data_IF_836585659684
#
_entry.id   IF_836585659684
#
_cell.length_a   1.000
_cell.length_b   1.000
_cell.length_c   1.000
_cell.angle_alpha   90.00
_cell.angle_beta   90.00
_cell.angle_gamma   90.00
#
_symmetry.space_group_name_H-M   'P 1'
#
loop_
_entity.id
_entity.type
_entity.pdbx_description
1 polymer ?
#
# COMPACT_ATOMS: atom_id res chain seq x y z
N UNK A 1 15.13 -6.23 -11.57
CA UNK A 1 15.44 -5.32 -12.63
C UNK A 1 13.92 -4.92 -13.17
N UNK A 2 14.07 -3.14 -13.27
CA UNK A 2 13.25 -2.17 -13.50
C UNK A 2 13.38 -2.61 -15.27
N UNK A 3 12.77 -2.98 -15.91
CA UNK A 3 13.00 -2.81 -17.28
C UNK A 3 11.86 -1.86 -18.08
N UNK A 4 12.21 -0.29 -17.46
CA UNK A 4 11.48 0.90 -17.61
C UNK A 4 11.45 0.69 -19.41
N UNK A 5 10.86 0.86 -20.37
CA UNK A 5 9.92 0.08 -21.72
C UNK A 5 10.19 1.84 -22.07
N UNK A 6 11.52 2.55 -21.99
CA UNK A 6 11.35 3.88 -22.08
C UNK A 6 11.45 4.43 -24.00
N UNK A 7 11.69 3.23 -24.63
CA UNK A 7 11.76 3.95 -26.32
C UNK A 7 10.72 2.35 -26.57
N UNK A 8 9.83 1.94 -26.41
CA UNK A 8 8.85 1.15 -27.42
C UNK A 8 7.62 1.66 -27.57
N UNK A 9 7.10 1.70 -28.75
CA UNK A 9 6.16 2.43 -29.07
C UNK A 9 4.95 1.98 -28.40
N UNK A 10 3.79 2.34 -28.33
CA UNK A 10 2.78 1.85 -27.98
C UNK A 10 2.08 1.04 -28.76
N UNK A 11 1.11 -0.44 -28.73
CA UNK A 11 0.73 -0.98 -29.65
C UNK A 11 -0.88 -0.74 -29.51
N UNK A 12 -1.37 -0.74 -30.76
CA UNK A 12 -2.92 -0.84 -30.63
C UNK A 12 -3.53 -1.63 -29.32
N UNK A 13 -3.49 -3.16 -29.17
CA UNK A 13 -3.37 -3.86 -28.33
C UNK A 13 -3.46 -3.42 -26.68
N UNK A 14 -2.35 -2.64 -26.74
CA UNK A 14 -1.46 -2.33 -25.31
C UNK A 14 -3.11 -0.79 -24.90
N UNK A 15 -3.68 -0.24 -25.86
CA UNK A 15 -4.58 0.86 -25.90
C UNK A 15 -5.91 0.84 -25.82
N UNK A 16 -6.30 -0.74 -26.25
CA UNK A 16 -7.43 -1.26 -26.31
C UNK A 16 -7.03 -2.01 -25.09
N UNK A 17 -6.08 -2.51 -24.20
CA UNK A 17 -6.19 -3.13 -22.81
C UNK A 17 -6.03 -1.50 -21.85
N UNK A 18 -5.87 -0.84 -21.92
CA UNK A 18 -5.88 0.31 -21.26
C UNK A 18 -7.37 0.78 -20.95
N UNK A 19 -8.44 0.96 -22.17
CA UNK A 19 -9.11 1.21 -22.43
C UNK A 19 -10.87 0.21 -21.55
N UNK A 20 -10.53 -0.86 -21.80
CA UNK A 20 -10.94 -1.97 -21.02
C UNK A 20 -10.48 -2.21 -19.46
N UNK A 21 -9.41 -2.28 -19.31
CA UNK A 21 -9.03 -1.84 -17.83
C UNK A 21 -9.09 -1.11 -16.77
N UNK A 22 -9.18 0.07 -17.26
CA UNK A 22 -9.62 1.88 -16.76
C UNK A 22 -11.58 1.55 -17.03
N UNK A 23 -12.36 1.02 -17.88
CA UNK A 23 -13.61 1.31 -18.19
C UNK A 23 -14.12 2.86 -18.66
N UNK A 24 -12.81 2.83 -19.48
CA UNK A 24 -12.94 4.70 -20.12
C UNK A 24 -13.36 4.03 -22.07
N UNK A 25 -14.05 5.43 -22.25
CA UNK A 25 -13.91 5.08 -24.07
C UNK A 25 -12.98 5.93 -24.35
N UNK A 26 -12.35 5.62 -25.87
CA UNK A 26 -11.96 6.26 -26.77
C UNK A 26 -11.67 7.81 -26.52
N UNK A 27 -13.03 8.65 -27.18
CA UNK A 27 -12.92 10.50 -26.84
C UNK A 27 -12.66 10.55 -25.35
N UNK A 28 -13.51 9.71 -24.49
CA UNK A 28 -12.79 10.30 -22.90
C UNK A 28 -11.28 10.24 -22.72
N UNK A 29 -10.68 9.29 -22.98
CA UNK A 29 -9.52 8.99 -22.56
C UNK A 29 -8.62 10.07 -23.41
N UNK A 30 -9.08 10.37 -24.68
CA UNK A 30 -8.08 11.34 -25.59
C UNK A 30 -8.25 12.89 -24.97
N UNK A 31 -9.55 13.46 -24.29
CA UNK A 31 -9.79 14.32 -23.78
C UNK A 31 -8.93 14.33 -22.32
N UNK A 32 -9.01 13.41 -21.73
CA UNK A 32 -8.38 13.05 -20.28
C UNK A 32 -6.82 13.41 -20.57
N UNK A 33 -6.18 13.10 -21.51
CA UNK A 33 -4.96 13.19 -21.93
C UNK A 33 -4.59 15.00 -22.46
N UNK A 34 -5.63 15.42 -22.73
CA UNK A 34 -5.71 16.69 -23.49
C UNK A 34 -5.64 17.01 -24.73
N UNK A 35 -5.70 15.76 -25.59
CA UNK A 35 -5.43 15.18 -27.03
C UNK A 35 -6.67 15.28 -27.89
N UNK A 36 -6.40 15.88 -29.14
CA UNK A 36 -7.42 15.79 -29.86
C UNK A 36 -8.34 14.19 -30.05
N UNK A 37 -10.04 14.61 -29.78
CA UNK A 37 -10.89 13.15 -29.66
C UNK A 37 -10.88 12.20 -30.71
N UNK A 38 -10.08 12.45 -31.83
CA UNK A 38 -9.65 11.20 -32.54
C UNK A 38 -8.15 10.84 -32.75
N UNK A 39 -7.21 10.92 -31.98
CA UNK A 39 -6.18 10.60 -31.39
C UNK A 39 -5.87 9.10 -30.58
N UNK A 40 -6.67 8.80 -30.09
CA UNK A 40 -6.92 7.69 -29.67
C UNK A 40 -6.89 6.63 -31.05
N UNK A 41 -8.19 7.05 -31.71
CA UNK A 41 -8.98 5.85 -32.42
C UNK A 41 -7.62 5.98 -33.85
N UNK A 42 -6.97 7.11 -34.16
CA UNK A 42 -6.15 6.71 -34.89
C UNK A 42 -5.24 6.21 -34.80
N UNK A 43 -4.75 5.78 -33.49
CA UNK A 43 -3.71 5.05 -33.11
C UNK A 43 -3.48 3.59 -32.75
N UNK A 44 -5.42 3.45 -32.11
CA UNK A 44 -6.26 1.73 -32.80
C UNK A 44 -6.13 1.56 -33.92
N UNK A 45 -6.38 2.15 -35.57
CA UNK A 45 -6.42 2.12 -36.46
C UNK A 45 -5.04 2.00 -37.22
N UNK A 46 -4.17 2.28 -36.12
CA UNK A 46 -2.59 1.88 -37.26
C UNK A 46 -1.61 3.08 -36.80
N UNK A 47 -2.20 4.08 -36.98
CA UNK A 47 -0.94 5.57 -36.88
C UNK A 47 -0.36 5.25 -36.30
N UNK A 48 0.95 5.68 -35.96
CA UNK A 48 2.38 5.28 -35.41
C UNK A 48 2.59 6.91 -34.23
N UNK A 49 2.23 6.32 -32.99
CA UNK A 49 1.81 7.30 -32.16
C UNK A 49 3.36 7.98 -31.86
N UNK A 50 3.63 9.55 -31.45
CA UNK A 50 4.52 10.00 -31.33
C UNK A 50 5.61 9.59 -29.69
N UNK A 51 6.81 9.67 -29.39
CA UNK A 51 7.33 8.96 -27.81
C UNK A 51 6.90 9.77 -26.97
N UNK A 52 6.23 10.45 -27.11
CA UNK A 52 5.75 11.25 -25.79
C UNK A 52 4.62 11.03 -25.73
N UNK A 53 3.43 10.64 -26.68
CA UNK A 53 2.32 10.28 -26.37
C UNK A 53 2.44 8.51 -25.91
N UNK A 54 3.15 7.58 -26.76
CA UNK A 54 3.60 6.45 -26.30
C UNK A 54 4.18 6.02 -24.72
N UNK A 55 4.99 7.76 -24.61
CA UNK A 55 5.36 6.98 -23.10
C UNK A 55 4.16 7.45 -22.29
N UNK A 56 3.00 8.72 -22.24
CA UNK A 56 1.94 8.93 -21.40
C UNK A 56 0.90 7.69 -21.30
N UNK A 57 0.92 7.09 -22.51
CA UNK A 57 0.62 5.70 -22.41
C UNK A 57 0.69 4.43 -21.73
N UNK A 58 2.09 4.17 -22.28
CA UNK A 58 2.84 3.32 -21.33
C UNK A 58 2.56 3.27 -19.73
N UNK A 59 3.30 4.51 -19.17
CA UNK A 59 2.72 5.06 -18.00
C UNK A 59 1.26 4.84 -17.47
N UNK A 60 0.35 4.88 -17.86
CA UNK A 60 -0.87 4.56 -17.56
C UNK A 60 -0.71 2.77 -17.72
N UNK A 61 -0.62 2.71 -18.24
CA UNK A 61 -0.86 1.01 -18.44
C UNK A 61 0.04 0.36 -17.93
N UNK A 62 1.32 0.68 -17.15
CA UNK A 62 1.85 0.05 -16.29
C UNK A 62 1.90 0.83 -15.11
N UNK A 63 1.42 1.69 -14.71
CA UNK A 63 0.91 2.24 -13.39
C UNK A 63 -0.94 2.60 -13.10
N UNK A 64 -1.82 2.09 -12.30
CA UNK A 64 -3.12 2.72 -11.78
C UNK A 64 -2.94 3.43 -11.09
N UNK A 65 -1.80 4.22 -10.65
CA UNK A 65 -2.00 5.08 -9.42
C UNK A 65 -1.77 6.15 -10.45
N UNK A 66 -0.88 6.67 -11.29
CA UNK A 66 -0.57 7.43 -12.34
C UNK A 66 -1.53 7.93 -12.53
N UNK A 67 -2.35 6.67 -13.27
CA UNK A 67 -3.82 7.22 -14.20
C UNK A 67 -4.98 8.07 -13.27
N UNK A 68 -4.72 7.12 -11.95
CA UNK A 68 -5.88 8.19 -10.86
C UNK A 68 -5.26 8.81 -10.56
N UNK A 69 -4.26 9.33 -10.69
CA UNK A 69 -4.29 10.78 -10.54
C UNK A 69 -4.40 11.68 -11.76
N UNK A 70 -4.11 11.04 -12.69
CA UNK A 70 -4.58 11.93 -14.34
C UNK A 70 -6.14 11.93 -14.21
N UNK A 71 -6.50 10.99 -14.22
CA UNK A 71 -8.59 10.83 -13.79
C UNK A 71 -8.98 12.38 -12.59
N UNK A 72 -8.20 12.27 -11.75
CA UNK A 72 -8.43 13.43 -10.54
C UNK A 72 -7.92 14.65 -10.82
N UNK A 73 -7.05 14.92 -11.43
CA UNK A 73 -6.63 16.01 -11.92
C UNK A 73 -7.73 16.58 -12.95
N UNK A 74 -7.57 15.59 -14.39
CA UNK A 74 -8.92 15.98 -15.35
C UNK A 74 -10.18 15.90 -15.58
N UNK A 75 -10.91 15.42 -14.17
CA UNK A 75 -11.85 14.83 -14.03
C UNK A 75 -13.10 15.70 -14.55
N UNK A 76 -12.88 17.20 -15.03
CA UNK A 76 -13.84 18.19 -15.41
C UNK A 76 -14.15 18.45 -17.21
N UNK A 77 -12.92 17.64 -17.48
CA UNK A 77 -12.50 17.63 -19.09
C UNK A 77 -13.42 16.18 -19.80
N UNK A 78 -14.38 16.09 -19.10
CA UNK A 78 -15.22 14.22 -19.21
C UNK A 78 -16.17 14.59 -18.56
N UNK A 79 -17.09 13.29 -19.32
CA UNK A 79 -18.52 13.23 -18.66
C UNK A 79 -18.67 12.64 -17.11
N UNK A 80 -19.54 13.21 -16.15
CA UNK A 80 -19.14 12.68 -14.79
C UNK A 80 -20.19 11.30 -14.57
N UNK A 81 -21.03 10.56 -16.10
CA UNK A 81 -20.72 9.21 -16.04
C UNK A 81 -19.27 8.51 -16.45
N UNK A 82 -18.50 8.99 -17.31
CA UNK A 82 -17.21 8.28 -17.45
C UNK A 82 -16.09 8.48 -16.66
N UNK A 83 -16.07 9.30 -15.89
CA UNK A 83 -15.25 9.60 -14.30
C UNK A 83 -15.58 8.72 -13.66
N UNK A 84 -16.94 8.92 -13.34
CA UNK A 84 -17.76 7.82 -12.14
C UNK A 84 -17.01 6.16 -12.68
N UNK A 85 -17.75 6.13 -13.62
CA UNK A 85 -17.60 4.37 -14.42
C UNK A 85 -15.72 3.64 -13.96
N UNK A 86 -14.70 5.45 -14.44
CA UNK A 86 -13.48 5.15 -14.68
C UNK A 86 -12.40 4.82 -13.41
N UNK A 87 -12.81 5.51 -12.32
CA UNK A 87 -12.41 6.11 -11.30
C UNK A 87 -12.96 4.98 -10.79
N UNK A 88 -14.04 4.16 -10.42
CA UNK A 88 -14.40 3.09 -9.73
C UNK A 88 -13.56 1.75 -10.71
N UNK A 89 -13.10 1.40 -11.71
CA UNK A 89 -12.53 0.50 -12.33
C UNK A 89 -10.73 0.48 -11.64
N UNK A 90 -10.33 1.68 -11.78
CA UNK A 90 -9.27 1.86 -11.36
C UNK A 90 -9.27 1.87 -9.63
N UNK A 91 -10.25 2.47 -9.28
CA UNK A 91 -10.21 2.01 -7.79
C UNK A 91 -9.92 0.34 -6.85
N UNK A 92 -10.94 -0.73 -7.93
CA UNK A 92 -10.82 -1.83 -7.92
C UNK A 92 -9.71 -2.36 -8.34
N UNK A 93 -9.14 -2.08 -8.78
CA UNK A 93 -7.33 -2.33 -9.35
C UNK A 93 -6.41 -2.00 -8.22
N UNK A 94 -6.44 -0.71 -7.63
CA UNK A 94 -5.28 0.04 -6.70
C UNK A 94 -5.94 -0.97 -5.54
N UNK A 95 -7.36 -1.27 -4.92
CA UNK A 95 -7.87 -1.52 -3.65
C UNK A 95 -8.05 -2.95 -3.63
N UNK A 96 -7.31 -4.04 -4.70
CA UNK A 96 -7.52 -5.49 -5.09
C UNK A 96 -6.75 -6.15 -3.81
N UNK A 97 -5.81 -6.07 -3.40
CA UNK A 97 -5.60 -6.35 -2.14
C UNK A 97 -5.99 -5.93 -0.31
N UNK A 98 -6.28 -6.97 0.49
CA UNK A 98 -6.66 -6.42 1.96
C UNK A 98 -5.20 -5.57 2.30
N UNK A 99 -4.56 -5.46 1.94
CA UNK A 99 -2.76 -4.85 3.01
C UNK A 99 -2.80 -3.82 1.69
N UNK A 100 -3.15 -3.18 0.43
CA UNK A 100 -3.36 -2.28 -0.51
C UNK A 100 -3.96 -1.28 0.70
N UNK A 101 -5.55 -2.13 0.62
CA UNK A 101 -6.97 -1.28 1.27
C UNK A 101 -6.22 -0.49 2.96
N UNK A 102 -4.96 -2.00 3.94
CA UNK A 102 -5.05 -1.14 5.15
C UNK A 102 -3.97 -0.01 4.61
N UNK A 103 -3.02 0.06 3.58
CA UNK A 103 -1.99 0.92 3.08
C UNK A 103 -2.41 2.31 3.12
N UNK A 104 -3.89 2.24 2.16
CA UNK A 104 -4.13 3.83 1.41
C UNK A 104 -4.58 3.90 3.05
N UNK A 105 -5.13 3.03 4.07
CA UNK A 105 -6.11 3.76 4.98
C UNK A 105 -5.05 4.65 5.87
N UNK A 106 -3.68 4.07 6.16
CA UNK A 106 -2.91 4.93 6.81
C UNK A 106 -2.23 5.72 6.14
N UNK A 107 -2.19 5.96 4.79
CA UNK A 107 -1.09 6.76 3.90
C UNK A 107 -2.35 8.14 4.34
N UNK A 108 -3.98 7.61 4.64
CA UNK A 108 -4.93 8.86 4.69
C UNK A 108 -5.02 9.73 5.78
N UNK A 109 -4.47 8.52 6.80
CA UNK A 109 -4.61 9.16 8.51
C UNK A 109 -3.41 9.97 9.10
N UNK A 110 -2.31 9.65 8.23
CA UNK A 110 -1.25 10.23 8.00
C UNK A 110 -1.44 11.63 7.60
N UNK A 111 -1.78 11.68 6.75
CA UNK A 111 -1.93 13.15 5.60
C UNK A 111 -2.92 13.69 6.79
N UNK A 112 -4.34 12.78 7.01
CA UNK A 112 -5.33 14.32 7.67
C UNK A 112 -4.07 14.64 9.09
N UNK A 113 -3.31 14.17 9.70
CA UNK A 113 -2.24 14.21 10.65
C UNK A 113 -1.28 15.79 10.06
N UNK A 114 -1.31 15.86 8.80
CA UNK A 114 -0.05 16.82 8.09
C UNK A 114 0.73 16.13 8.35
N UNK A 115 1.55 14.99 8.23
CA UNK A 115 2.53 14.21 8.03
C UNK A 115 2.81 12.96 7.10
N UNK A 116 3.67 13.33 5.98
CA UNK A 116 3.86 12.35 4.91
C UNK A 116 4.73 10.95 5.73
N UNK A 117 3.87 10.04 4.93
CA UNK A 117 4.68 8.73 5.65
C UNK A 117 5.68 8.40 4.76
N UNK A 118 6.64 7.63 5.33
CA UNK A 118 7.85 7.11 4.14
C UNK A 118 7.56 5.92 3.88
N UNK A 119 7.62 5.31 3.14
CA UNK A 119 7.68 3.78 2.77
C UNK A 119 8.30 2.81 3.55
N UNK A 120 9.14 3.22 4.60
CA UNK A 120 9.57 2.31 5.33
C UNK A 120 8.96 2.63 7.15
N UNK A 121 8.44 3.64 7.25
CA UNK A 121 7.72 3.47 8.03
C UNK A 121 5.82 3.23 8.40
N UNK A 122 6.04 3.44 6.84
CA UNK A 122 4.74 2.34 6.71
C UNK A 122 4.58 0.75 6.88
N UNK A 123 5.56 0.30 6.58
CA UNK A 123 5.72 -1.35 7.22
C UNK A 123 6.20 -0.94 8.43
N UNK A 124 6.14 -0.45 9.42
CA UNK A 124 6.05 -0.53 10.91
C UNK A 124 4.73 -0.62 11.58
N UNK A 125 3.96 0.21 10.57
CA UNK A 125 2.49 0.30 10.82
C UNK A 125 1.74 -0.74 10.57
N UNK A 126 2.10 -1.19 9.53
CA UNK A 126 1.86 -2.97 8.81
C UNK A 126 2.19 -4.02 9.46
N UNK A 127 3.19 -4.11 9.98
CA UNK A 127 3.72 -4.72 10.74
C UNK A 127 3.00 -5.27 12.57
N UNK A 128 3.06 -3.89 13.04
CA UNK A 128 2.05 -4.07 14.54
C UNK A 128 0.78 -4.20 14.15
N UNK A 129 0.18 -3.45 13.22
CA UNK A 129 -1.50 -3.63 12.90
C UNK A 129 -1.93 -5.03 12.66
N UNK A 130 -0.77 -5.89 12.04
CA UNK A 130 -0.95 -7.17 11.82
C UNK A 130 -0.57 -7.67 12.97
N UNK A 131 0.26 -7.81 14.01
CA UNK A 131 0.66 -8.40 15.15
C UNK A 131 -0.97 -8.44 16.34
N UNK A 132 -1.11 -6.82 15.82
CA UNK A 132 -2.45 -6.89 17.27
C UNK A 132 -3.40 -7.34 16.76
N UNK A 133 -3.66 -7.16 15.32
CA UNK A 133 -4.47 -8.04 15.12
C UNK A 133 -4.74 -9.36 15.34
N UNK A 134 -3.68 -10.38 15.24
CA UNK A 134 -3.71 -11.49 15.36
C UNK A 134 -4.11 -11.68 16.94
N UNK A 135 -2.88 -11.37 17.90
CA UNK A 135 -3.27 -11.53 18.96
C UNK A 135 -4.53 -10.76 19.40
N UNK A 136 -5.30 -9.70 19.64
CA UNK A 136 -6.38 -9.23 20.42
C UNK A 136 -7.81 -9.52 19.60
N UNK A 137 -7.82 -9.66 18.50
CA UNK A 137 -8.94 -10.32 17.85
C UNK A 137 -8.82 -12.15 17.31
N UNK A 138 -7.33 -12.77 17.83
CA UNK A 138 -7.65 -14.01 16.76
C UNK A 138 -7.82 -13.93 15.55
N UNK A 139 -7.51 -13.13 14.55
CA UNK A 139 -7.74 -12.92 13.62
C UNK A 139 -6.77 -11.87 12.53
N UNK A 140 -6.09 -12.42 11.06
CA UNK A 140 -5.16 -12.08 10.15
C UNK A 140 -5.68 -10.44 9.88
N UNK A 141 -4.89 -9.32 10.22
CA UNK A 141 -5.76 -8.46 9.21
C UNK A 141 -6.17 -8.13 7.59
N UNK A 142 -4.59 -9.47 7.09
CA UNK A 142 -4.57 -9.26 5.69
C UNK A 142 -3.41 -10.49 5.11
N UNK A 143 -3.55 -11.49 4.36
CA UNK A 143 -3.28 -12.42 3.91
C UNK A 143 -1.75 -12.30 3.82
N UNK A 144 -1.53 -11.30 3.67
CA UNK A 144 0.60 -11.26 3.10
C UNK A 144 1.57 -12.01 4.36
N UNK A 145 2.55 -12.62 3.94
CA UNK A 145 3.28 -12.92 5.16
C UNK A 145 4.54 -11.91 5.34
N UNK A 146 5.01 -11.84 6.51
CA UNK A 146 5.68 -11.29 7.42
C UNK A 146 7.22 -11.66 6.85
N UNK A 147 7.88 -11.24 6.12
CA UNK A 147 9.69 -11.46 5.25
C UNK A 147 10.52 -11.41 6.39
N UNK A 148 11.58 -12.43 6.55
CA UNK A 148 12.45 -12.25 6.85
C UNK A 148 13.71 -11.98 6.40
N UNK A 149 14.02 -10.34 6.64
CA UNK A 149 15.52 -9.95 5.45
C UNK A 149 16.37 -8.67 6.56
N UNK A 150 17.44 -8.78 6.31
CA UNK A 150 18.11 -7.73 7.09
C UNK A 150 17.88 -6.18 6.49
N UNK A 151 17.00 -5.95 6.24
CA UNK A 151 16.37 -4.60 5.87
C UNK A 151 15.02 -4.49 6.45
N UNK A 152 14.66 -5.10 7.51
CA UNK A 152 13.33 -5.22 8.13
C UNK A 152 12.34 -4.35 7.35
N UNK A 153 11.82 -5.25 6.01
CA UNK A 153 10.76 -4.64 5.65
C UNK A 153 10.02 -6.05 4.93
N UNK A 154 8.65 -6.51 5.84
CA UNK A 154 8.05 -7.46 6.42
C UNK A 154 6.97 -7.55 5.16
N UNK A 155 6.77 -6.42 4.26
CA UNK A 155 6.17 -6.49 3.50
C UNK A 155 6.62 -5.88 2.21
N UNK A 156 7.48 -6.17 1.14
CA UNK A 156 8.77 -6.40 0.06
C UNK A 156 7.54 -6.09 -0.77
N UNK A 157 6.74 -6.52 -1.22
CA UNK A 157 5.79 -5.77 -2.55
C UNK A 157 5.27 -4.52 -2.25
N UNK A 158 4.76 -4.52 -1.28
CA UNK A 158 4.40 -3.35 -0.56
C UNK A 158 5.21 -2.45 -0.51
N UNK A 159 6.46 -2.59 0.03
CA UNK A 159 7.36 -1.51 -0.12
C UNK A 159 7.62 -0.69 -1.42
N UNK A 160 8.38 -1.93 -1.96
CA UNK A 160 8.68 -1.76 -3.84
C UNK A 160 7.30 -0.94 -4.31
N UNK A 161 6.32 -1.36 -4.31
CA UNK A 161 5.06 -0.05 -4.81
C UNK A 161 4.98 0.98 -4.17
N UNK A 162 5.14 0.98 -2.79
CA UNK A 162 5.08 2.71 -2.05
C UNK A 162 6.27 4.05 -2.68
N UNK A 163 7.43 3.20 -3.02
CA UNK A 163 8.62 3.52 -3.17
C UNK A 163 8.24 4.28 -4.72
N UNK A 164 8.03 3.81 -5.40
CA UNK A 164 7.27 4.14 -6.83
C UNK A 164 6.07 5.01 -6.65
N UNK A 165 5.34 4.74 -5.56
CA UNK A 165 4.11 5.51 -5.75
C UNK A 165 3.46 6.31 -4.53
N UNK A 166 4.49 7.04 -3.60
CA UNK A 166 4.67 7.66 -2.53
C UNK A 166 4.07 8.86 -2.46
N UNK A 167 3.51 9.61 -3.68
CA UNK A 167 2.47 11.07 -3.90
C UNK A 167 0.76 10.74 -3.76
N UNK A 168 0.48 9.34 -4.23
CA UNK A 168 -0.74 9.26 -4.23
C UNK A 168 -1.74 8.95 -3.28
N UNK A 169 -2.52 10.03 -3.25
CA UNK A 169 -3.50 9.57 -2.15
C UNK A 169 -4.72 9.15 -2.92
N UNK A 170 -5.37 8.21 -2.29
CA UNK A 170 -7.39 7.60 -1.95
C UNK A 170 -7.76 8.40 -1.11
N UNK A 171 -9.08 8.60 -1.57
CA UNK A 171 -10.15 9.30 -0.51
C UNK A 171 -10.50 7.97 0.17
N UNK A 172 -10.80 7.78 1.32
CA UNK A 172 -11.06 6.87 2.35
C UNK A 172 -11.97 6.56 2.00
N UNK A 173 -13.16 6.80 1.99
CA UNK A 173 -14.47 6.60 1.54
C UNK A 173 -14.87 5.92 0.18
N UNK A 174 -13.65 5.07 -0.58
CA UNK A 174 -13.79 4.30 -1.19
C UNK A 174 -12.88 2.71 -0.66
N UNK A 175 -12.44 3.26 0.85
CA UNK A 175 -11.46 2.02 1.35
C UNK A 175 -12.45 1.34 2.34
N UNK A 176 -12.96 0.01 1.29
CA UNK A 176 -13.60 -1.39 2.27
C UNK A 176 -13.21 -1.66 3.61
N UNK A 177 -13.24 -0.99 4.78
CA UNK A 177 -12.10 -2.03 5.88
C UNK A 177 -13.35 -1.79 6.84
N UNK A 178 -13.52 -2.61 7.86
CA UNK A 178 -14.45 -3.31 9.38
C UNK A 178 -14.26 -1.97 9.86
N UNK A 179 -15.34 -1.49 11.17
CA UNK A 179 -15.13 -0.52 12.02
C UNK A 179 -13.63 -0.86 12.78
N UNK A 180 -13.90 -1.79 13.55
CA UNK A 180 -12.74 -2.12 14.50
C UNK A 180 -11.45 -2.12 13.65
N UNK A 181 -11.72 -3.00 12.23
CA UNK A 181 -9.70 -2.30 11.59
C UNK A 181 -9.49 -1.00 11.63
N UNK A 182 -10.32 -0.54 11.20
CA UNK A 182 -9.89 0.99 10.86
C UNK A 182 -9.43 1.50 12.33
N UNK A 183 -10.52 0.92 13.41
CA UNK A 183 -9.90 1.37 15.21
C UNK A 183 -8.72 0.91 15.31
N UNK A 184 -7.84 -0.24 15.10
CA UNK A 184 -7.28 -0.93 15.50
C UNK A 184 -5.97 -0.23 14.75
N UNK A 185 -6.27 -0.10 13.49
CA UNK A 185 -5.02 0.62 12.84
C UNK A 185 -4.83 1.64 13.29
N UNK A 186 -5.81 2.78 13.22
CA UNK A 186 -5.99 4.42 13.74
C UNK A 186 -4.93 4.18 15.32
N UNK A 187 -4.96 3.12 15.93
CA UNK A 187 -4.50 3.06 17.46
C UNK A 187 -3.10 3.23 17.34
N UNK A 188 -2.80 1.28 15.85
CA UNK A 188 -1.01 1.27 15.75
C UNK A 188 -0.42 2.49 15.14
N UNK A 189 -1.40 3.38 14.58
CA UNK A 189 -0.39 4.71 13.99
C UNK A 189 -0.45 5.66 15.11
N UNK A 190 -1.21 6.29 15.98
CA UNK A 190 -1.06 7.19 16.91
C UNK A 190 -0.13 6.56 18.42
N UNK A 191 -0.10 5.01 18.52
CA UNK A 191 0.64 4.70 19.46
C UNK A 191 2.30 4.87 18.80
N UNK A 192 2.44 4.69 17.81
CA UNK A 192 3.43 4.59 16.90
C UNK A 192 4.37 5.81 16.23
N UNK A 193 3.16 6.67 16.35
CA UNK A 193 3.52 7.80 15.85
C UNK A 193 4.63 8.93 16.79
N UNK A 194 4.86 8.83 17.99
CA UNK A 194 5.64 9.77 18.84
C UNK A 194 7.12 9.17 18.74
N UNK A 195 7.23 8.09 17.88
CA UNK A 195 8.61 7.22 17.88
C UNK A 195 9.42 7.68 16.41
N UNK A 196 10.29 7.44 16.35
CA UNK A 196 11.65 7.46 15.17
C UNK A 196 11.97 6.50 14.72
N UNK A 197 12.07 6.28 13.58
CA UNK A 197 12.63 5.15 12.44
C UNK A 197 13.83 3.99 13.62
N UNK A 198 14.82 4.98 13.99
CA UNK A 198 15.71 3.98 15.18
C UNK A 198 14.92 3.15 16.09
N UNK A 199 14.04 3.51 16.87
CA UNK A 199 13.35 2.95 17.83
C UNK A 199 12.43 1.59 17.17
N UNK A 200 11.87 1.83 15.93
CA UNK A 200 10.71 1.11 15.55
C UNK A 200 12.48 -0.31 14.87
N UNK A 201 13.28 0.23 14.64
CA UNK A 201 14.69 -0.61 14.04
C UNK A 201 15.19 -1.76 15.40
N UNK A 202 15.28 -1.13 16.31
CA UNK A 202 15.60 -1.71 17.42
C UNK A 202 14.53 -2.48 17.94
N UNK A 203 13.48 -2.19 18.71
CA UNK A 203 12.06 -2.94 18.57
C UNK A 203 12.32 -4.38 17.70
N UNK A 204 12.46 -4.36 16.23
CA UNK A 204 12.11 -5.31 15.56
C UNK A 204 13.18 -6.16 15.74
N UNK A 205 14.69 -5.40 15.42
CA UNK A 205 15.83 -6.34 16.37
C UNK A 205 15.81 -7.09 17.33
N UNK A 206 15.08 -6.77 18.27
CA UNK A 206 14.78 -7.63 19.72
C UNK A 206 13.86 -8.70 19.80
N UNK A 207 13.03 -8.50 19.01
CA UNK A 207 11.60 -9.33 18.59
C UNK A 207 11.79 -10.54 18.12
N UNK A 208 12.58 -10.10 16.67
CA UNK A 208 13.14 -10.89 15.52
C UNK A 208 14.11 -12.08 16.22
N UNK A 209 14.96 -11.90 16.95
CA UNK A 209 15.57 -12.90 17.63
C UNK A 209 15.03 -14.38 18.32
N UNK A 210 13.85 -13.85 18.77
CA UNK A 210 13.17 -15.30 20.04
C UNK A 210 12.09 -15.34 18.64
N UNK A 211 11.19 -14.99 17.81
CA UNK A 211 10.37 -15.55 16.86
C UNK A 211 10.64 -16.56 16.37
N UNK A 212 10.15 -17.87 16.35
CA UNK A 212 10.42 -19.19 15.37
C UNK A 212 10.11 -18.71 13.85
N UNK A 213 11.20 -18.93 12.54
CA UNK A 213 11.17 -18.75 11.60
C UNK A 213 11.15 -20.16 10.97
N UNK A 214 9.84 -19.18 9.94
CA UNK A 214 9.33 -20.50 9.10
C UNK A 214 9.50 -20.25 7.68
N UNK A 215 9.25 -21.63 6.61
CA UNK A 215 9.31 -21.26 5.45
C UNK A 215 7.59 -20.98 4.69
N UNK A 216 7.89 -20.06 3.61
CA UNK A 216 6.59 -20.01 2.47
C UNK A 216 6.62 -21.11 1.58
N UNK A 217 5.52 -21.34 0.99
CA UNK A 217 5.58 -22.29 -0.50
C UNK A 217 6.70 -21.84 -1.38
N UNK A 218 6.94 -20.93 -1.71
CA UNK A 218 8.36 -20.64 -2.13
C UNK A 218 9.86 -20.75 -1.58
N UNK A 219 9.88 -21.47 -0.34
CA UNK A 219 10.87 -21.30 0.41
C UNK A 219 11.68 -20.52 0.66
N UNK A 220 10.87 -18.78 0.88
CA UNK A 220 11.17 -17.92 1.19
C UNK A 220 10.61 -17.56 3.07
N UNK A 221 11.36 -17.25 3.61
CA UNK A 221 11.91 -17.18 4.62
C UNK A 221 11.07 -16.17 5.56
N UNK A 222 10.00 -16.72 6.43
CA UNK A 222 8.65 -15.43 7.00
C UNK A 222 8.85 -15.87 8.31
N UNK A 223 8.25 -14.98 9.03
CA UNK A 223 7.50 -15.02 10.65
C UNK A 223 6.37 -15.71 9.96
N UNK A 224 5.76 -16.74 10.13
CA UNK A 224 4.16 -17.34 10.11
C UNK A 224 3.87 -16.49 11.01
N UNK A 225 2.55 -16.57 11.07
CA UNK A 225 1.27 -15.77 11.55
C UNK A 225 1.60 -16.49 12.73
N UNK A 226 1.23 -17.60 13.13
CA UNK A 226 0.85 -18.26 13.87
C UNK A 226 2.08 -18.43 14.94
N UNK A 227 3.80 -18.04 14.86
CA UNK A 227 4.53 -17.50 15.30
C UNK A 227 4.77 -15.94 15.92
N UNK A 228 4.25 -15.13 15.15
CA UNK A 228 3.92 -13.86 15.45
C UNK A 228 3.19 -14.29 16.90
N UNK A 229 1.80 -14.69 16.39
CA UNK A 229 0.57 -14.65 17.20
C UNK A 229 1.72 -15.62 18.78
N UNK A 230 2.03 -16.28 18.83
CA UNK A 230 2.60 -16.75 20.10
C UNK A 230 3.54 -16.10 20.58
N UNK A 231 4.49 -15.28 20.11
CA UNK A 231 5.36 -14.42 20.76
C UNK A 231 4.31 -12.99 21.03
N UNK A 232 4.13 -12.29 20.12
CA UNK A 232 3.51 -11.43 20.82
C UNK A 232 2.08 -11.88 22.26
N UNK A 233 1.61 -12.92 21.86
CA UNK A 233 0.30 -13.04 22.95
C UNK A 233 1.22 -13.04 23.99
N UNK A 234 2.79 -13.82 24.86
CA UNK A 234 3.06 -13.75 25.62
C UNK A 234 3.87 -12.71 26.01
N UNK A 235 4.13 -11.37 25.18
CA UNK A 235 4.81 -10.25 25.30
C UNK A 235 3.50 -9.74 26.27
N UNK A 236 2.15 -9.31 25.10
CA UNK A 236 1.13 -8.71 25.78
C UNK A 236 0.42 -8.72 27.07
N UNK A 237 0.08 -9.97 27.63
CA UNK A 237 0.22 -10.28 28.72
C UNK A 237 1.13 -9.88 30.05
N UNK A 238 2.49 -9.86 29.75
CA UNK A 238 3.62 -9.61 30.82
C UNK A 238 3.05 -7.39 30.96
N UNK A 239 2.72 -7.37 29.57
CA UNK A 239 2.60 -5.88 29.24
C UNK A 239 1.44 -5.26 29.84
N UNK A 240 0.40 -6.45 30.09
CA UNK A 240 -0.80 -6.21 30.60
C UNK A 240 -1.96 -5.81 29.42
N UNK A 241 -2.00 -6.09 28.23
CA UNK A 241 -2.61 -5.00 27.21
C UNK A 241 -3.26 -6.37 26.82
N UNK A 242 -4.48 -5.61 27.01
CA UNK A 242 -5.81 -6.76 26.19
C UNK A 242 -6.88 -6.71 25.65
N UNK A 243 -6.68 -4.88 25.25
CA UNK A 243 -7.38 -4.32 24.36
C UNK A 243 -6.83 -3.24 23.47
N UNK A 244 -7.60 -2.58 22.05
CA UNK A 244 -6.66 -2.06 21.49
C UNK A 244 -6.60 -0.43 22.28
N UNK A 245 -7.39 0.11 23.02
CA UNK A 245 -6.70 1.44 24.24
C UNK A 245 -5.75 1.30 24.51
N UNK A 246 -5.13 0.35 25.11
CA UNK A 246 -4.17 -0.03 25.85
C UNK A 246 -2.88 -0.19 24.61
N UNK A 247 -2.46 -0.38 23.43
CA UNK A 247 -1.71 -0.65 22.60
C UNK A 247 -0.48 0.67 21.97
N UNK A 248 -1.38 1.97 23.11
CA UNK A 248 0.00 3.18 23.06
C UNK A 248 0.61 2.79 24.42
N UNK A 249 1.01 2.07 24.96
CA UNK A 249 1.56 1.35 25.92
C UNK A 249 2.83 0.99 25.33
N UNK A 250 2.80 0.25 24.56
CA UNK A 250 3.64 -1.05 23.71
C UNK A 250 4.51 -0.50 23.67
N UNK A 251 5.02 0.31 22.75
CA UNK A 251 6.11 1.63 22.24
C UNK A 251 7.29 1.54 23.34
N UNK A 252 6.80 2.41 24.48
CA UNK A 252 7.07 2.79 25.40
C UNK A 252 7.53 1.48 26.40
N UNK A 253 6.78 0.44 26.70
CA UNK A 253 7.30 -0.32 27.87
C UNK A 253 8.23 -1.43 26.90
N UNK A 254 8.09 -1.87 25.58
CA UNK A 254 9.53 -2.17 24.81
C UNK A 254 11.07 -1.74 24.73
N UNK A 255 10.45 -0.60 24.49
CA UNK A 255 11.73 0.44 24.20
C UNK A 255 12.43 0.50 26.21
N UNK A 256 11.88 0.18 27.04
CA UNK A 256 12.43 0.63 28.21
C UNK A 256 13.25 -0.89 28.62
N UNK A 257 12.54 -1.90 28.17
CA UNK A 257 12.95 -3.33 28.39
C UNK A 257 14.36 -3.41 27.41
N UNK A 258 14.19 -2.76 26.14
CA UNK A 258 15.30 -3.29 25.18
C UNK A 258 16.82 -2.28 25.94
N UNK A 259 16.37 -0.87 26.50
CA UNK A 259 17.47 -0.09 27.09
C UNK A 259 17.94 -0.67 28.70
N UNK A 260 16.61 -1.54 29.25
CA UNK A 260 17.75 -1.95 30.60
C UNK A 260 18.59 -3.52 30.39
N UNK A 261 17.96 -4.30 28.92
CA UNK A 261 18.88 -5.13 28.58
C UNK A 261 20.40 -5.06 28.09
N UNK A 262 20.36 -3.37 27.81
CA UNK A 262 22.08 -3.03 27.25
C UNK A 262 22.79 -2.26 28.15
N UNK A 263 22.34 -2.33 29.42
CA UNK A 263 23.36 -1.44 30.32
C UNK A 263 23.48 -2.99 30.96
#
# INVERSE_FOLDING_TARGET
MNNKRIDTVITSEEIISILRRYNIGKKPLARLLGWGETTILRYIEGDIPTTEYSKKLISILEDPEYYYETLEHNQDLITGVAYRKSREAVLEIILSSKINKVSYYIMHISKLSKWDISAKYLQCILYYSQVFSLVLFNNELFPDDCMVNDEYIPYENQYKRMERNSSYIINCNNISLSPTEKALIKEVYEAFSWYGPRAFHQMALYDKSSIKISRDQRNRRIFAKDSLKAYYDEVLKIYNIANINEIKRYPGLRLREICERNE
#
